data_IF_982143447207
#
_entry.id   IF_982143447207
#
_cell.length_a   1.000
_cell.length_b   1.000
_cell.length_c   1.000
_cell.angle_alpha   90.00
_cell.angle_beta   90.00
_cell.angle_gamma   90.00
#
_symmetry.space_group_name_H-M   'P 1'
#
loop_
_entity.id
_entity.type
_entity.pdbx_description
1 polymer ?
#
# COMPACT_ATOMS: atom_id res chain seq x y z
N UNK A 1 42.53 -45.96 56.45
CA UNK A 1 41.10 -45.70 56.53
C UNK A 1 41.10 -44.46 55.81
N UNK A 2 40.68 -45.10 54.66
CA UNK A 2 39.46 -44.77 53.87
C UNK A 2 38.35 -43.87 53.95
N UNK A 3 37.81 -42.53 53.26
CA UNK A 3 36.86 -42.27 52.71
C UNK A 3 36.74 -41.49 51.06
N UNK A 4 36.83 -42.44 50.22
CA UNK A 4 36.03 -41.70 48.57
C UNK A 4 34.77 -40.21 49.22
N UNK A 5 34.85 -39.66 49.07
CA UNK A 5 33.48 -38.67 47.58
C UNK A 5 33.81 -37.86 46.95
N UNK A 6 33.62 -38.63 46.13
CA UNK A 6 33.67 -37.52 44.39
C UNK A 6 32.53 -36.74 44.55
N UNK A 7 33.28 -35.79 43.75
CA UNK A 7 32.44 -34.06 43.89
C UNK A 7 32.92 -33.68 42.30
N UNK A 8 31.69 -33.59 41.13
CA UNK A 8 32.11 -33.38 40.11
C UNK A 8 32.45 -32.25 39.39
N UNK A 9 34.14 -32.25 38.77
CA UNK A 9 34.92 -31.09 37.90
C UNK A 9 33.60 -30.72 36.54
N UNK A 10 32.65 -29.52 36.19
CA UNK A 10 32.54 -28.96 35.27
C UNK A 10 34.11 -28.75 34.29
N UNK A 11 33.52 -28.97 32.99
CA UNK A 11 34.67 -28.61 32.15
C UNK A 11 34.45 -27.04 32.05
N UNK A 12 35.25 -26.27 32.07
CA UNK A 12 35.47 -25.16 31.27
C UNK A 12 35.59 -25.50 29.67
N UNK A 13 34.23 -25.15 29.17
CA UNK A 13 35.05 -25.20 27.65
C UNK A 13 34.44 -23.92 26.98
N UNK A 14 35.58 -23.17 26.74
CA UNK A 14 36.10 -21.70 26.01
C UNK A 14 35.13 -21.72 24.21
N UNK A 15 33.60 -21.51 24.55
CA UNK A 15 33.62 -20.89 23.25
C UNK A 15 33.93 -19.90 23.08
N UNK A 16 34.63 -20.02 22.16
CA UNK A 16 35.46 -18.82 21.03
C UNK A 16 34.28 -17.99 20.61
N UNK A 17 34.35 -17.03 21.00
CA UNK A 17 33.74 -15.29 20.58
C UNK A 17 33.83 -15.40 18.96
N UNK A 18 33.07 -16.06 17.82
CA UNK A 18 33.47 -15.88 16.43
C UNK A 18 32.12 -15.42 16.07
N UNK A 19 31.83 -14.04 15.23
CA UNK A 19 30.86 -13.68 14.38
C UNK A 19 28.90 -14.04 14.32
N UNK A 20 28.49 -14.10 15.82
CA UNK A 20 27.59 -13.94 15.80
C UNK A 20 26.06 -12.23 15.16
N UNK A 21 27.07 -11.73 14.82
CA UNK A 21 26.18 -10.49 14.12
C UNK A 21 25.54 -10.97 12.48
N UNK A 22 26.24 -12.11 11.96
CA UNK A 22 25.35 -12.48 10.44
C UNK A 22 23.62 -13.13 10.80
N UNK A 23 23.77 -13.57 11.82
CA UNK A 23 22.44 -14.15 11.54
C UNK A 23 21.11 -13.13 11.58
N UNK A 24 21.10 -12.00 12.14
CA UNK A 24 20.14 -11.12 12.34
C UNK A 24 19.74 -10.51 11.01
N UNK A 25 19.60 -9.84 10.53
CA UNK A 25 19.62 -9.10 9.01
C UNK A 25 18.84 -11.04 8.09
N UNK A 26 19.54 -11.69 8.32
CA UNK A 26 19.23 -12.98 7.56
C UNK A 26 17.68 -13.45 8.57
N UNK A 27 17.47 -13.26 9.64
CA UNK A 27 15.96 -13.74 10.39
C UNK A 27 14.97 -12.31 9.73
N UNK A 28 15.24 -11.55 9.20
CA UNK A 28 14.72 -10.18 7.99
C UNK A 28 14.36 -10.25 7.07
N UNK A 29 15.59 -11.38 6.46
CA UNK A 29 15.88 -11.56 5.13
C UNK A 29 16.24 -12.59 5.13
N UNK A 30 15.54 -14.28 4.93
CA UNK A 30 15.99 -15.79 4.94
C UNK A 30 16.82 -16.63 5.75
N UNK A 31 16.69 -17.66 6.60
CA UNK A 31 17.25 -18.66 6.60
C UNK A 31 16.08 -19.78 6.75
N UNK A 32 16.39 -21.18 6.05
CA UNK A 32 17.21 -21.55 4.85
C UNK A 32 16.64 -22.82 4.44
N UNK A 33 16.78 -23.50 3.35
CA UNK A 33 16.31 -24.52 3.02
C UNK A 33 14.85 -25.53 3.48
N UNK A 34 13.96 -25.51 1.90
CA UNK A 34 13.38 -26.62 1.61
C UNK A 34 13.96 -26.81 0.35
N UNK A 35 14.72 -27.56 0.06
CA UNK A 35 14.73 -27.84 -1.82
C UNK A 35 14.47 -27.26 -2.97
N UNK A 36 15.41 -26.65 -3.39
CA UNK A 36 14.46 -26.30 -5.45
C UNK A 36 14.05 -27.97 -5.57
N UNK A 37 12.88 -27.63 -6.30
CA UNK A 37 11.86 -28.81 -7.26
C UNK A 37 13.24 -29.46 -8.28
N UNK A 38 13.18 -30.60 -7.53
CA UNK A 38 14.04 -31.03 -9.27
C UNK A 38 13.26 -30.88 -10.23
N UNK A 39 13.54 -29.75 -11.20
CA UNK A 39 13.12 -28.87 -12.57
C UNK A 39 13.59 -27.61 -12.79
N UNK A 40 14.39 -26.91 -12.21
CA UNK A 40 15.32 -25.59 -12.55
C UNK A 40 16.99 -26.43 -12.95
N UNK A 41 16.53 -26.54 -14.26
CA UNK A 41 18.08 -26.59 -15.18
C UNK A 41 18.16 -24.90 -14.94
N UNK A 42 20.15 -24.86 -15.26
CA UNK A 42 20.01 -23.46 -15.93
C UNK A 42 19.66 -23.55 -17.27
N UNK A 43 18.59 -22.36 -17.53
CA UNK A 43 17.73 -22.71 -18.78
C UNK A 43 17.39 -21.41 -19.25
N UNK A 44 17.36 -21.33 -20.48
CA UNK A 44 17.73 -19.73 -21.56
C UNK A 44 16.89 -18.36 -20.83
N UNK A 45 18.05 -17.04 -21.34
CA UNK A 45 17.53 -15.73 -21.16
C UNK A 45 15.56 -15.56 -21.17
N UNK A 46 15.65 -15.23 -19.78
CA UNK A 46 14.42 -15.33 -19.22
C UNK A 46 13.39 -15.03 -20.33
N UNK A 47 12.46 -15.50 -20.96
CA UNK A 47 11.26 -14.99 -22.02
C UNK A 47 10.29 -14.43 -20.58
N UNK A 48 10.51 -13.14 -20.95
CA UNK A 48 9.62 -12.36 -20.42
C UNK A 48 8.42 -13.09 -19.98
N UNK A 49 7.60 -12.59 -18.83
CA UNK A 49 6.62 -13.72 -18.89
C UNK A 49 5.62 -12.35 -19.90
N UNK A 50 4.97 -13.53 -21.10
CA UNK A 50 4.12 -12.23 -22.00
C UNK A 50 2.88 -11.88 -21.15
N UNK A 51 2.90 -10.77 -21.61
CA UNK A 51 2.21 -9.78 -20.60
C UNK A 51 0.86 -10.38 -20.17
N UNK A 52 0.15 -11.04 -19.20
CA UNK A 52 -0.51 -11.54 -18.72
C UNK A 52 -1.76 -11.44 -20.28
N UNK A 53 -2.45 -12.21 -20.30
CA UNK A 53 -3.13 -12.00 -21.84
C UNK A 53 -4.32 -11.25 -21.56
N UNK A 54 -4.60 -9.75 -21.04
CA UNK A 54 -5.37 -9.13 -21.05
C UNK A 54 -6.81 -8.93 -22.04
N UNK A 55 -6.48 -9.78 -22.98
CA UNK A 55 -7.75 -10.26 -23.81
C UNK A 55 -9.00 -11.12 -23.09
N UNK A 56 -8.45 -11.77 -22.56
CA UNK A 56 -9.53 -12.79 -21.69
C UNK A 56 -9.99 -12.39 -20.33
N UNK A 57 -8.93 -11.13 -20.05
CA UNK A 57 -9.92 -10.82 -18.10
C UNK A 57 -10.85 -9.88 -18.62
N UNK A 58 -12.02 -10.91 -18.29
CA UNK A 58 -13.33 -9.89 -18.61
C UNK A 58 -13.21 -9.08 -17.58
N UNK A 59 -13.84 -7.78 -17.39
CA UNK A 59 -13.71 -6.93 -15.88
C UNK A 59 -14.87 -7.71 -15.42
N UNK A 60 -14.51 -8.12 -14.15
CA UNK A 60 -15.64 -8.03 -12.87
C UNK A 60 -15.99 -6.65 -12.57
N UNK A 61 -16.97 -5.83 -12.67
CA UNK A 61 -17.44 -5.09 -12.26
C UNK A 61 -17.23 -4.97 -11.10
N UNK A 62 -16.50 -4.23 -10.40
CA UNK A 62 -16.39 -4.43 -9.00
C UNK A 62 -18.00 -3.78 -7.60
N UNK A 63 -18.40 -3.25 -8.79
CA UNK A 63 -19.79 -3.13 -8.30
C UNK A 63 -20.92 -3.90 -8.28
N UNK A 64 -20.89 -4.50 -9.38
CA UNK A 64 -21.91 -5.69 -9.48
C UNK A 64 -22.12 -6.93 -8.15
N UNK A 65 -21.06 -6.86 -7.71
CA UNK A 65 -21.35 -7.69 -6.12
C UNK A 65 -22.04 -6.47 -5.12
N UNK A 66 -22.73 -6.97 -4.22
CA UNK A 66 -22.20 -5.93 -2.87
C UNK A 66 -20.57 -6.09 -2.22
N UNK A 67 -19.95 -5.20 -2.43
CA UNK A 67 -18.62 -5.21 -1.68
C UNK A 67 -18.85 -5.29 -0.23
N UNK A 68 -18.77 -6.54 -0.27
CA UNK A 68 -18.28 -6.84 1.32
C UNK A 68 -16.98 -6.79 2.33
N UNK A 69 -16.68 -5.21 2.69
CA UNK A 69 -15.35 -5.23 3.24
C UNK A 69 -14.88 -6.14 4.16
N UNK A 70 -13.95 -6.48 4.20
CA UNK A 70 -13.59 -7.59 5.57
C UNK A 70 -13.30 -6.69 6.45
N UNK A 71 -14.17 -5.98 7.38
CA UNK A 71 -14.39 -5.69 8.37
C UNK A 71 -14.32 -6.18 9.14
N UNK A 72 -13.37 -6.37 10.51
CA UNK A 72 -13.36 -7.22 11.57
C UNK A 72 -14.98 -7.39 11.92
N UNK A 73 -15.44 -8.57 11.71
CA UNK A 73 -17.01 -8.79 12.33
C UNK A 73 -16.51 -7.95 13.35
N UNK A 74 -17.27 -6.97 13.82
CA UNK A 74 -17.81 -6.33 15.44
C UNK A 74 -19.08 -7.00 14.69
N UNK A 75 -19.09 -8.29 15.28
CA UNK A 75 -20.39 -8.62 15.97
C UNK A 75 -20.64 -7.48 16.66
N UNK A 76 -21.81 -6.91 16.55
CA UNK A 76 -22.58 -5.85 17.49
C UNK A 76 -23.51 -7.44 17.69
N UNK A 77 -22.77 -8.00 18.87
CA UNK A 77 -23.29 -9.09 19.92
C UNK A 77 -24.96 -8.64 20.07
N UNK A 78 -25.92 -9.34 19.33
CA UNK A 78 -26.93 -8.31 19.66
C UNK A 78 -27.56 -7.98 20.98
N UNK A 79 -27.44 -7.13 21.39
CA UNK A 79 -27.15 -6.09 22.48
C UNK A 79 -28.74 -5.95 22.57
N UNK A 80 -29.02 -6.91 24.01
CA UNK A 80 -30.10 -6.89 24.77
C UNK A 80 -30.59 -5.09 24.66
N UNK A 81 -32.01 -5.34 24.42
CA UNK A 81 -32.60 -3.80 24.23
C UNK A 81 -32.12 -2.83 25.03
N UNK A 82 -31.35 -2.49 25.84
CA UNK A 82 -30.67 -1.63 26.82
C UNK A 82 -29.47 -0.90 26.86
N UNK A 83 -29.13 -1.06 25.75
CA UNK A 83 -27.61 -0.13 25.79
C UNK A 83 -27.38 1.46 25.69
N UNK A 84 -27.66 2.10 26.47
CA UNK A 84 -27.53 3.56 25.98
C UNK A 84 -26.59 3.85 25.07
N UNK A 85 -25.35 3.36 24.67
CA UNK A 85 -24.12 3.34 23.41
C UNK A 85 -25.30 3.53 22.17
N UNK A 86 -26.66 2.30 22.07
CA UNK A 86 -27.59 2.44 20.81
C UNK A 86 -28.16 4.22 20.56
N UNK A 87 -28.26 4.99 22.01
CA UNK A 87 -28.78 6.34 21.75
C UNK A 87 -27.81 7.18 20.85
N UNK A 88 -26.56 6.58 21.55
CA UNK A 88 -25.66 8.11 21.23
C UNK A 88 -25.13 7.76 19.27
N UNK A 89 -24.72 6.72 18.81
CA UNK A 89 -24.52 6.71 17.31
C UNK A 89 -26.05 7.08 16.52
N UNK A 90 -27.32 6.70 16.78
CA UNK A 90 -28.59 7.10 15.85
C UNK A 90 -28.80 8.94 15.98
N UNK A 91 -27.75 9.36 17.35
CA UNK A 91 -28.26 10.80 17.56
C UNK A 91 -27.18 11.08 16.30
N UNK A 92 -25.78 10.76 16.58
CA UNK A 92 -24.74 11.59 15.81
C UNK A 92 -25.40 11.50 14.46
N UNK A 93 -25.64 10.60 13.80
CA UNK A 93 -26.39 10.17 12.35
C UNK A 93 -27.09 10.97 11.96
N UNK A 94 -28.40 10.81 12.95
CA UNK A 94 -29.09 12.25 12.82
C UNK A 94 -29.10 13.69 12.86
N UNK A 95 -28.00 14.22 14.21
CA UNK A 95 -27.10 15.40 13.84
C UNK A 95 -26.02 15.59 12.91
N UNK A 96 -25.93 14.80 12.12
CA UNK A 96 -25.04 14.95 11.24
C UNK A 96 -25.62 14.85 9.68
N UNK A 97 -26.79 14.14 9.69
CA UNK A 97 -27.83 14.30 8.68
C UNK A 97 -28.69 15.61 8.58
N UNK A 98 -28.70 16.57 9.44
CA UNK A 98 -29.13 17.88 9.94
C UNK A 98 -28.01 18.76 9.38
N UNK A 99 -26.97 18.11 9.93
CA UNK A 99 -26.26 19.35 9.58
C UNK A 99 -25.45 19.38 8.07
N UNK A 100 -25.66 18.19 7.58
CA UNK A 100 -26.03 18.34 5.85
C UNK A 100 -26.91 19.18 5.03
N UNK A 101 -28.06 18.66 5.88
CA UNK A 101 -29.24 19.41 5.29
C UNK A 101 -29.07 21.11 5.24
N UNK A 102 -28.70 21.36 6.13
CA UNK A 102 -28.26 22.85 6.63
C UNK A 102 -27.22 23.16 5.60
N UNK A 103 -26.28 22.47 5.64
CA UNK A 103 -25.22 22.58 4.84
C UNK A 103 -25.80 22.97 3.15
N UNK A 104 -26.58 22.07 2.43
CA UNK A 104 -26.79 21.77 1.43
C UNK A 104 -28.01 22.86 1.23
N UNK A 105 -28.68 23.22 2.21
CA UNK A 105 -29.95 24.37 1.69
C UNK A 105 -29.02 25.91 1.40
N UNK A 106 -27.90 26.45 2.56
CA UNK A 106 -27.23 27.16 2.52
C UNK A 106 -26.52 27.00 0.92
N UNK A 107 -26.84 28.52 0.55
CA UNK A 107 -26.25 28.85 -0.92
C UNK A 107 -25.25 29.74 -0.95
N UNK A 108 -24.39 30.21 0.33
CA UNK A 108 -23.30 30.42 0.83
C UNK A 108 -22.33 29.13 0.85
N UNK A 109 -22.56 27.60 0.90
CA UNK A 109 -21.99 26.67 1.61
C UNK A 109 -20.40 26.96 0.61
N UNK A 110 -19.45 26.49 1.29
CA UNK A 110 -18.08 26.38 0.98
C UNK A 110 -17.20 25.25 1.54
N UNK A 111 -16.12 25.59 1.83
CA UNK A 111 -14.73 24.88 2.24
C UNK A 111 -13.74 25.98 2.48
N UNK A 112 -13.74 25.07 4.29
CA UNK A 112 -13.26 26.10 5.02
C UNK A 112 -11.23 25.92 4.55
N UNK A 113 -10.35 26.62 5.37
CA UNK A 113 -9.14 26.58 5.25
C UNK A 113 -8.27 24.95 5.53
N UNK A 114 -9.07 24.35 6.04
CA UNK A 114 -8.38 22.67 5.48
C UNK A 114 -9.50 21.88 4.80
N UNK A 115 -10.23 22.27 3.65
CA UNK A 115 -10.90 21.73 2.93
C UNK A 115 -12.44 20.79 3.39
N UNK A 116 -12.94 21.36 4.89
CA UNK A 116 -14.00 21.00 5.42
C UNK A 116 -15.17 21.69 5.22
N UNK A 117 -16.63 21.11 4.83
CA UNK A 117 -17.43 21.82 4.33
C UNK A 117 -17.83 22.31 5.59
N UNK A 118 -17.94 23.66 5.18
CA UNK A 118 -18.19 25.27 5.61
C UNK A 118 -19.45 25.98 5.47
N UNK A 119 -20.34 26.88 6.48
CA UNK A 119 -21.22 27.48 6.09
C UNK A 119 -21.11 28.65 6.93
N UNK A 120 -21.62 29.79 6.19
CA UNK A 120 -21.98 30.76 7.46
C UNK A 120 -23.49 31.39 8.02
N UNK A 121 -24.05 30.41 8.20
CA UNK A 121 -25.39 30.11 9.09
C UNK A 121 -25.22 29.79 10.51
N UNK A 122 -25.60 30.44 11.31
CA UNK A 122 -25.73 30.41 12.61
C UNK A 122 -25.87 28.93 13.18
N UNK A 123 -26.89 28.18 12.56
CA UNK A 123 -27.34 26.81 12.68
C UNK A 123 -26.11 25.71 12.91
N UNK A 124 -25.53 26.11 11.54
CA UNK A 124 -24.70 24.88 10.95
C UNK A 124 -23.37 25.16 12.25
N UNK A 125 -22.95 26.34 12.51
CA UNK A 125 -21.86 25.84 13.40
C UNK A 125 -22.40 25.95 14.69
N UNK A 126 -23.28 25.98 15.08
CA UNK A 126 -24.10 25.66 16.59
C UNK A 126 -24.30 24.22 16.60
N UNK A 127 -24.73 23.75 15.30
CA UNK A 127 -25.02 22.13 15.50
C UNK A 127 -23.53 21.66 15.21
N UNK A 128 -22.58 21.85 14.64
CA UNK A 128 -20.86 21.47 14.28
C UNK A 128 -20.47 21.52 15.85
N UNK A 129 -20.07 22.51 16.11
CA UNK A 129 -20.09 22.54 18.10
C UNK A 129 -20.59 21.46 18.93
N UNK A 130 -21.88 20.99 18.49
CA UNK A 130 -22.34 20.10 19.09
C UNK A 130 -21.89 18.62 18.76
N UNK A 131 -21.56 18.33 17.45
CA UNK A 131 -21.46 16.87 16.82
C UNK A 131 -19.66 16.82 17.17
N UNK A 132 -19.02 17.94 16.67
CA UNK A 132 -17.81 17.67 17.71
C UNK A 132 -17.08 16.61 18.61
N UNK A 133 -17.91 17.08 19.66
CA UNK A 133 -17.38 15.91 20.88
C UNK A 133 -18.24 14.63 20.44
N UNK A 134 -18.78 14.40 19.76
CA UNK A 134 -19.36 12.60 19.50
C UNK A 134 -18.98 12.26 18.27
N UNK A 135 -17.81 12.82 17.53
CA UNK A 135 -16.85 12.51 16.23
C UNK A 135 -16.00 12.22 17.13
N UNK A 136 -15.39 13.07 18.00
CA UNK A 136 -14.10 12.46 18.68
C UNK A 136 -14.45 11.15 19.60
N UNK A 137 -15.48 10.86 20.03
CA UNK A 137 -15.65 9.42 20.64
C UNK A 137 -16.08 7.96 20.05
N UNK A 138 -16.54 8.29 18.37
CA UNK A 138 -17.16 8.00 17.75
C UNK A 138 -17.32 7.82 16.68
N UNK A 139 -15.76 8.43 16.15
CA UNK A 139 -14.90 8.18 14.73
C UNK A 139 -15.32 6.93 13.80
N UNK A 140 -14.80 5.64 14.58
CA UNK A 140 -15.31 4.71 14.34
C UNK A 140 -16.82 3.64 14.10
N UNK A 141 -17.70 4.54 14.50
CA UNK A 141 -18.91 4.00 14.46
C UNK A 141 -19.46 4.84 12.85
N UNK A 142 -19.20 6.01 12.47
CA UNK A 142 -19.06 6.39 11.18
C UNK A 142 -18.59 5.44 10.01
N UNK A 143 -17.64 4.57 10.14
CA UNK A 143 -16.64 3.61 8.98
C UNK A 143 -17.93 2.04 9.45
N UNK A 144 -18.35 1.61 10.65
CA UNK A 144 -19.31 0.82 10.14
C UNK A 144 -20.32 1.33 9.38
N UNK A 145 -21.34 2.31 9.92
CA UNK A 145 -22.23 3.14 9.52
C UNK A 145 -22.02 3.19 7.23
N UNK A 146 -20.89 3.79 7.11
CA UNK A 146 -20.41 4.12 6.02
C UNK A 146 -20.57 2.81 4.73
N UNK A 147 -19.74 1.84 5.80
CA UNK A 147 -19.25 0.40 4.98
C UNK A 147 -20.56 -0.39 4.55
N UNK A 148 -21.92 -0.50 5.86
CA UNK A 148 -22.69 -1.85 5.97
C UNK A 148 -23.88 -1.23 6.47
N UNK A 149 -24.08 -0.15 7.06
CA UNK A 149 -25.60 0.65 7.18
C UNK A 149 -26.61 0.55 5.89
N UNK A 150 -27.86 -0.16 6.46
CA UNK A 150 -29.05 -0.36 5.41
C UNK A 150 -29.11 0.93 4.57
N UNK A 151 -29.83 1.93 5.54
CA UNK A 151 -30.22 3.11 4.85
C UNK A 151 -28.93 3.85 4.42
N UNK A 152 -29.62 4.29 2.91
CA UNK A 152 -28.16 4.80 2.28
C UNK A 152 -28.53 6.74 2.79
N UNK A 153 -29.53 7.41 3.67
CA UNK A 153 -29.17 8.53 4.23
C UNK A 153 -28.50 8.73 5.22
N UNK A 154 -28.35 7.48 6.14
CA UNK A 154 -27.00 7.55 6.99
C UNK A 154 -25.94 7.50 6.53
N UNK A 155 -25.84 6.40 5.32
CA UNK A 155 -24.28 6.62 5.07
C UNK A 155 -23.82 7.64 4.49
N UNK A 156 -24.93 8.47 3.46
CA UNK A 156 -24.73 9.80 2.91
C UNK A 156 -24.17 10.84 4.67
N UNK A 157 -24.54 11.00 5.39
CA UNK A 157 -24.33 11.69 6.81
C UNK A 157 -23.08 11.06 7.20
N UNK A 158 -23.03 9.72 7.29
CA UNK A 158 -21.41 9.40 7.48
C UNK A 158 -20.25 9.44 7.08
N UNK A 159 -20.41 9.63 5.57
CA UNK A 159 -19.56 10.11 4.59
C UNK A 159 -19.24 12.41 4.68
N UNK A 160 -20.37 12.32 5.35
CA UNK A 160 -20.44 14.39 5.14
C UNK A 160 -19.52 14.22 6.56
N UNK A 161 -20.16 14.04 7.58
CA UNK A 161 -19.49 13.61 9.26
C UNK A 161 -17.85 13.32 8.88
N UNK A 162 -17.69 12.70 8.07
CA UNK A 162 -16.30 11.83 8.67
C UNK A 162 -15.00 12.89 8.43
N UNK A 163 -15.26 14.11 7.16
CA UNK A 163 -14.85 15.49 7.27
C UNK A 163 -14.40 16.47 8.69
N UNK A 164 -15.09 15.92 9.25
CA UNK A 164 -15.14 17.02 10.30
C UNK A 164 -14.35 16.07 11.78
N UNK A 165 -13.87 14.23 11.19
CA UNK A 165 -13.24 13.94 12.37
C UNK A 165 -11.67 15.04 13.10
N UNK A 166 -12.20 15.13 14.23
CA UNK A 166 -10.55 15.51 14.85
C UNK A 166 -8.94 15.42 14.19
N UNK A 167 -9.22 13.83 14.11
CA UNK A 167 -7.94 14.03 13.36
C UNK A 167 -7.75 13.56 11.86
N UNK A 168 -7.20 14.12 10.67
CA UNK A 168 -7.22 14.06 9.46
C UNK A 168 -7.04 12.97 8.93
N UNK A 169 -6.17 11.83 9.58
CA UNK A 169 -6.20 10.58 9.63
C UNK A 169 -7.13 9.45 9.76
N UNK A 170 -7.91 9.66 11.05
CA UNK A 170 -8.96 9.15 10.96
C UNK A 170 -10.13 9.69 10.01
N UNK A 171 -10.31 10.85 9.43
CA UNK A 171 -10.83 10.88 7.59
C UNK A 171 -10.46 10.35 6.77
N UNK A 172 -8.65 10.24 5.96
CA UNK A 172 -8.35 9.36 5.13
C UNK A 172 -8.62 7.83 5.60
N UNK A 173 -8.84 7.08 6.92
CA UNK A 173 -8.77 6.05 6.88
C UNK A 173 -9.87 5.96 6.60
N UNK A 174 -11.36 6.72 6.17
CA UNK A 174 -12.96 6.50 6.13
C UNK A 174 -13.16 7.26 4.27
N UNK A 175 -12.12 7.80 4.15
CA UNK A 175 -12.43 8.11 2.52
C UNK A 175 -11.99 7.06 1.23
N UNK A 176 -11.45 6.04 1.59
CA UNK A 176 -11.25 4.39 1.10
C UNK A 176 -12.92 3.70 0.89
N UNK A 177 -13.44 4.11 1.46
CA UNK A 177 -14.85 3.85 1.13
C UNK A 177 -15.94 3.96 0.85
N UNK A 178 -15.92 5.57 0.11
CA UNK A 178 -16.59 6.37 -0.61
C UNK A 178 -16.71 5.99 -2.44
N UNK A 179 -15.91 5.24 -2.61
CA UNK A 179 -15.55 4.62 -4.23
C UNK A 179 -16.55 3.25 -3.97
N UNK A 180 -16.89 3.04 -3.00
CA UNK A 180 -17.30 1.67 -2.97
C UNK A 180 -18.84 1.64 -1.98
N UNK A 181 -19.48 3.09 -2.41
CA UNK A 181 -20.90 3.36 -1.93
C UNK A 181 -21.79 2.82 -2.52
N UNK A 182 -22.71 1.99 -2.61
CA UNK A 182 -23.72 1.75 -3.71
C UNK A 182 -24.32 2.26 -4.47
N UNK A 183 -24.72 3.50 -4.21
CA UNK A 183 -25.44 4.37 -4.54
C UNK A 183 -24.63 5.40 -4.73
N UNK A 184 -25.29 5.25 -6.62
CA UNK A 184 -24.10 6.25 -7.45
C UNK A 184 -24.28 7.65 -7.05
N UNK A 185 -24.97 8.01 -6.83
CA UNK A 185 -25.70 9.63 -6.28
C UNK A 185 -24.79 10.05 -5.18
N UNK A 186 -25.12 9.17 -4.04
CA UNK A 186 -23.99 9.43 -2.65
C UNK A 186 -22.43 9.50 -2.74
N UNK A 187 -22.14 7.92 -3.70
CA UNK A 187 -20.57 8.03 -4.28
C UNK A 187 -20.46 9.43 -4.57
N UNK A 188 -20.85 9.60 -5.54
CA UNK A 188 -20.33 11.29 -6.36
C UNK A 188 -20.12 12.39 -5.62
N UNK A 189 -21.03 12.54 -4.61
CA UNK A 189 -21.68 13.33 -3.83
C UNK A 189 -20.47 13.48 -2.82
N UNK A 190 -20.31 12.09 -2.15
CA UNK A 190 -19.06 11.97 -1.04
C UNK A 190 -17.74 12.31 -1.52
N UNK A 191 -17.20 11.28 -2.57
CA UNK A 191 -15.98 11.78 -3.45
C UNK A 191 -15.64 13.27 -3.64
N UNK A 192 -16.73 14.15 -4.41
CA UNK A 192 -16.51 15.84 -4.28
C UNK A 192 -16.48 16.21 -3.20
N UNK A 193 -16.77 16.67 -2.33
CA UNK A 193 -16.67 17.22 -1.18
C UNK A 193 -15.47 16.67 -0.32
N UNK A 194 -14.79 15.30 -1.02
CA UNK A 194 -13.45 14.96 -0.28
C UNK A 194 -12.68 15.68 -1.01
N UNK A 195 -12.70 16.23 -2.44
CA UNK A 195 -11.94 16.62 -3.19
C UNK A 195 -10.45 17.75 -2.28
N UNK A 196 -11.45 18.37 -1.88
CA UNK A 196 -10.30 19.87 -1.05
C UNK A 196 -9.86 19.81 -0.37
N UNK A 197 -10.98 18.39 0.85
CA UNK A 197 -9.73 18.22 1.81
C UNK A 197 -8.86 17.27 1.33
N UNK A 198 -8.66 16.64 0.42
CA UNK A 198 -7.66 15.89 -0.37
C UNK A 198 -6.52 16.57 -0.55
N UNK A 199 -6.99 17.63 -1.41
CA UNK A 199 -5.83 18.97 -1.84
C UNK A 199 -5.15 19.82 -0.76
N UNK A 200 -5.75 19.85 0.56
CA UNK A 200 -4.96 20.47 1.46
C UNK A 200 -4.25 19.23 2.08
N UNK A 201 -4.56 18.12 2.74
CA UNK A 201 -4.28 17.85 4.00
C UNK A 201 -2.64 16.67 3.22
N UNK A 202 -3.49 16.10 1.72
CA UNK A 202 -1.61 15.82 0.63
C UNK A 202 -0.74 16.64 0.51
N UNK A 203 -0.88 17.88 0.54
CA UNK A 203 0.09 19.04 0.14
C UNK A 203 0.13 19.61 1.46
N UNK A 204 0.61 19.57 2.80
CA UNK A 204 0.46 20.20 3.78
C UNK A 204 1.51 21.57 3.78
N UNK A 205 1.05 22.67 3.53
CA UNK A 205 2.12 24.06 3.12
C UNK A 205 3.21 23.51 4.21
N UNK A 206 4.46 23.83 3.93
CA UNK A 206 5.32 23.92 5.22
C UNK A 206 5.58 25.55 5.01
N UNK A 207 4.85 25.67 6.10
CA UNK A 207 4.94 27.30 6.52
C UNK A 207 7.08 27.25 7.02
N UNK A 208 7.25 28.38 6.62
CA UNK A 208 8.86 28.56 7.27
C UNK A 208 7.93 28.98 8.95
N UNK A 209 9.56 27.70 9.43
CA UNK A 209 9.56 28.07 10.85
C UNK A 209 8.44 27.28 11.37
N UNK A 210 7.39 26.88 10.56
CA UNK A 210 6.28 25.93 11.65
C UNK A 210 6.82 24.44 11.76
N UNK A 211 6.68 23.39 12.59
CA UNK A 211 6.87 22.10 12.16
C UNK A 211 6.38 21.36 11.21
N UNK A 212 7.01 20.45 10.41
CA UNK A 212 6.46 19.92 9.13
C UNK A 212 4.99 19.09 9.42
N UNK A 213 4.10 19.33 8.82
CA UNK A 213 3.01 18.77 9.42
C UNK A 213 3.22 17.43 9.23
N UNK A 214 2.27 16.37 9.99
CA UNK A 214 2.42 14.81 9.81
C UNK A 214 1.92 14.69 8.26
N UNK A 215 3.15 13.62 8.11
CA UNK A 215 2.68 12.73 7.10
C UNK A 215 1.51 11.96 6.78
N UNK A 216 -0.15 12.38 6.67
CA UNK A 216 -0.85 11.20 6.25
C UNK A 216 -1.03 10.01 5.08
N UNK A 217 -1.02 8.90 5.77
CA UNK A 217 -1.32 7.57 5.11
C UNK A 217 -2.84 7.94 4.18
N UNK A 218 -2.89 7.60 2.59
CA UNK A 218 -3.99 7.62 1.82
C UNK A 218 -3.89 6.32 1.25
N UNK A 219 -4.98 5.39 1.11
CA UNK A 219 -5.24 4.54 0.24
C UNK A 219 -5.73 4.73 -1.21
N UNK A 220 -4.89 4.56 -2.16
CA UNK A 220 -4.83 4.91 -3.49
C UNK A 220 -5.72 4.29 -4.02
N UNK A 221 -5.87 2.46 -3.16
CA UNK A 221 -6.86 1.43 -4.39
C UNK A 221 -7.86 1.12 -4.68
N UNK A 222 -8.86 2.07 -4.06
CA UNK A 222 -10.52 2.21 -4.01
C UNK A 222 -10.65 2.93 -5.16
N UNK A 223 -9.42 3.86 -5.36
CA UNK A 223 -9.88 4.64 -6.60
C UNK A 223 -9.24 4.02 -7.71
N UNK A 224 -8.27 3.32 -7.53
CA UNK A 224 -7.72 2.52 -9.03
C UNK A 224 -8.88 1.79 -9.08
N UNK A 225 -9.95 1.32 -8.30
CA UNK A 225 -10.79 0.48 -8.84
C UNK A 225 -11.78 0.88 -9.53
N UNK A 226 -12.44 2.40 -8.72
CA UNK A 226 -13.36 2.70 -9.47
C UNK A 226 -12.91 3.76 -10.72
N UNK A 227 -11.63 4.08 -11.26
CA UNK A 227 -11.21 4.62 -12.40
C UNK A 227 -11.29 3.42 -13.39
N UNK A 228 -12.31 2.21 -12.90
CA UNK A 228 -12.73 0.70 -13.94
C UNK A 228 -14.32 0.98 -14.00
N UNK A 229 -14.95 1.55 -13.17
CA UNK A 229 -16.25 1.47 -13.30
C UNK A 229 -16.71 1.92 -14.27
N UNK A 230 -18.13 1.06 -14.87
CA UNK A 230 -19.02 1.17 -15.77
C UNK A 230 -19.11 2.79 -16.17
N UNK A 231 -19.54 3.42 -15.15
CA UNK A 231 -20.12 4.68 -15.36
C UNK A 231 -18.70 5.83 -15.79
N UNK A 232 -18.80 6.47 -16.41
CA UNK A 232 -18.20 7.48 -16.91
C UNK A 232 -17.96 8.91 -15.93
N UNK A 233 -19.12 9.29 -15.26
CA UNK A 233 -18.76 10.46 -14.14
C UNK A 233 -18.34 10.03 -12.96
N UNK A 234 -18.15 8.10 -12.62
CA UNK A 234 -17.51 8.16 -11.26
C UNK A 234 -15.91 7.61 -11.78
N UNK A 235 -15.72 7.21 -13.08
CA UNK A 235 -14.11 7.15 -13.72
C UNK A 235 -13.91 8.69 -13.50
N UNK A 236 -14.05 9.54 -13.88
CA UNK A 236 -13.69 11.09 -13.80
C UNK A 236 -13.15 11.60 -12.21
N UNK A 237 -14.30 11.28 -11.67
CA UNK A 237 -14.16 11.53 -9.89
C UNK A 237 -12.84 10.52 -9.52
N UNK A 238 -12.67 9.30 -9.97
CA UNK A 238 -11.54 8.89 -9.48
C UNK A 238 -10.19 9.14 -9.85
N UNK A 239 -10.21 9.77 -11.12
CA UNK A 239 -8.86 10.44 -11.70
C UNK A 239 -9.03 11.78 -11.25
N UNK A 240 -10.08 12.37 -10.82
CA UNK A 240 -9.52 13.52 -10.24
C UNK A 240 -8.90 13.66 -8.76
N UNK A 241 -9.33 12.26 -8.19
CA UNK A 241 -8.29 12.07 -7.00
C UNK A 241 -7.27 11.40 -7.14
N UNK A 242 -6.81 10.62 -7.94
CA UNK A 242 -5.83 9.87 -8.75
C UNK A 242 -4.64 10.81 -8.73
N UNK A 243 -5.41 12.11 -9.40
CA UNK A 243 -4.44 13.02 -9.97
C UNK A 243 -4.02 13.91 -8.73
N UNK A 244 -4.90 14.57 -7.79
CA UNK A 244 -4.46 14.79 -6.07
C UNK A 244 -3.14 14.36 -5.90
N UNK A 245 -3.36 12.99 -5.74
CA UNK A 245 -2.51 11.74 -4.85
C UNK A 245 -0.72 11.89 -6.00
N UNK A 246 -1.33 11.48 -7.08
CA UNK A 246 -0.14 11.48 -8.25
C UNK A 246 0.62 12.95 -8.23
N UNK A 247 -0.05 14.63 -8.13
CA UNK A 247 0.62 15.58 -7.99
C UNK A 247 1.50 15.60 -6.56
N UNK A 248 1.50 14.85 -5.43
CA UNK A 248 2.07 14.74 -4.33
C UNK A 248 2.62 13.57 -3.68
N UNK A 249 2.30 12.59 -4.25
CA UNK A 249 3.01 11.39 -4.10
C UNK A 249 3.08 10.69 -5.43
N UNK A 250 4.23 11.37 -6.13
CA UNK A 250 4.09 10.49 -7.72
C UNK A 250 4.62 9.32 -7.79
N UNK A 251 5.56 9.00 -7.06
CA UNK A 251 6.23 7.38 -7.01
C UNK A 251 4.92 6.74 -6.44
N UNK A 252 4.76 6.67 -5.59
CA UNK A 252 3.72 6.06 -5.19
C UNK A 252 2.05 6.08 -6.07
N UNK A 253 2.15 6.70 -6.40
CA UNK A 253 0.86 6.86 -7.51
C UNK A 253 1.59 6.12 -8.64
N UNK A 254 2.34 6.14 -9.12
CA UNK A 254 3.25 5.84 -10.42
C UNK A 254 2.77 3.98 -10.08
N UNK A 255 3.26 3.46 -8.85
CA UNK A 255 2.85 1.72 -8.58
C UNK A 255 1.22 1.53 -8.58
N UNK A 256 0.62 2.13 -8.44
CA UNK A 256 -0.37 1.57 -8.44
C UNK A 256 -1.55 1.94 -10.19
N UNK A 257 -0.77 3.31 -10.75
CA UNK A 257 -1.24 3.79 -12.40
C UNK A 257 -0.73 2.62 -13.02
N UNK A 258 0.42 1.92 -12.86
CA UNK A 258 0.97 0.90 -13.39
C UNK A 258 -0.18 -0.82 -13.74
N UNK A 259 -0.77 -0.57 -12.53
CA UNK A 259 -1.53 -1.74 -12.17
C UNK A 259 -3.08 -1.43 -13.53
N UNK A 260 -3.27 -0.44 -13.73
CA UNK A 260 -4.41 -0.05 -14.46
C UNK A 260 -4.26 0.81 -15.94
N UNK A 261 -2.74 -0.20 -16.22
CA UNK A 261 -2.51 0.98 -17.73
C UNK A 261 -3.67 0.82 -18.60
N UNK A 262 -4.30 -0.81 -18.91
CA UNK A 262 -5.41 -0.94 -19.85
C UNK A 262 -6.42 0.15 -19.58
N UNK A 263 -6.67 0.73 -18.76
CA UNK A 263 -7.90 1.32 -18.19
C UNK A 263 -7.40 2.74 -18.55
N UNK A 264 -6.38 3.12 -18.06
CA UNK A 264 -5.60 4.32 -18.97
C UNK A 264 -6.29 4.51 -20.67
N UNK A 265 -5.45 3.50 -21.13
CA UNK A 265 -5.51 3.46 -22.58
C UNK A 265 -7.30 3.07 -23.03
N UNK A 266 -8.06 2.50 -22.34
CA UNK A 266 -9.15 2.71 -22.63
C UNK A 266 -10.43 3.89 -22.25
N UNK A 267 -9.74 4.66 -21.04
CA UNK A 267 -10.23 6.03 -21.64
C UNK A 267 -9.87 7.36 -21.56
N UNK A 268 -8.87 7.05 -22.62
CA UNK A 268 -7.85 7.58 -23.72
C UNK A 268 -8.63 7.80 -25.14
N UNK A 269 -9.52 6.55 -25.18
CA UNK A 269 -10.35 6.01 -26.21
C UNK A 269 -11.42 6.04 -26.52
N UNK A 270 -11.86 6.45 -25.02
CA UNK A 270 -14.05 6.66 -24.44
C UNK A 270 -14.23 7.70 -25.54
N UNK A 271 -15.36 7.57 -25.61
CA UNK A 271 -16.05 9.25 -26.69
C UNK A 271 -16.13 10.38 -25.90
N UNK A 272 -16.37 9.90 -24.70
CA UNK A 272 -16.24 10.77 -23.45
C UNK A 272 -15.01 12.53 -23.41
N UNK A 273 -15.41 13.75 -23.87
CA UNK A 273 -14.39 14.00 -23.80
C UNK A 273 -13.18 14.67 -22.81
N UNK A 274 -14.64 14.86 -21.66
CA UNK A 274 -14.78 14.66 -20.12
C UNK A 274 -13.38 14.03 -19.51
N UNK A 275 -13.90 12.60 -19.72
CA UNK A 275 -13.23 11.38 -19.30
C UNK A 275 -11.89 11.58 -19.84
N UNK A 276 -11.26 11.60 -21.14
CA UNK A 276 -10.12 12.00 -21.92
C UNK A 276 -9.05 13.17 -20.79
N UNK A 277 -9.77 14.53 -21.02
CA UNK A 277 -9.74 15.14 -20.11
C UNK A 277 -8.92 15.39 -18.81
N UNK A 278 -9.95 14.32 -18.15
CA UNK A 278 -9.33 13.81 -16.87
C UNK A 278 -8.14 12.79 -16.52
N UNK A 279 -8.31 12.11 -17.48
CA UNK A 279 -7.13 11.01 -17.99
C UNK A 279 -5.72 11.61 -18.14
N UNK A 280 -6.22 12.76 -19.01
CA UNK A 280 -4.98 13.66 -19.85
C UNK A 280 -4.33 14.56 -18.45
N UNK A 281 -4.97 14.81 -18.23
CA UNK A 281 -4.81 15.72 -16.56
C UNK A 281 -3.69 14.52 -15.37
N UNK A 282 -4.27 13.32 -15.43
CA UNK A 282 -3.48 12.62 -14.42
C UNK A 282 -2.09 12.28 -15.50
N UNK A 283 -2.01 12.00 -16.35
CA UNK A 283 -0.47 11.90 -17.20
C UNK A 283 0.27 13.15 -17.04
N UNK A 284 -0.30 14.41 -17.07
CA UNK A 284 0.33 15.42 -17.01
C UNK A 284 1.21 15.63 -15.98
N UNK A 285 0.64 15.53 -14.40
CA UNK A 285 0.74 15.76 -13.50
C UNK A 285 1.67 14.44 -13.05
N UNK A 286 1.43 13.33 -13.46
CA UNK A 286 2.82 11.87 -13.61
C UNK A 286 4.12 12.92 -14.11
N UNK A 287 4.11 13.75 -15.35
CA UNK A 287 5.27 14.09 -15.75
C UNK A 287 5.91 14.57 -14.95
N UNK A 288 5.15 16.08 -14.39
CA UNK A 288 5.84 16.91 -12.96
C UNK A 288 6.40 18.24 -13.97
N UNK A 289 6.00 18.22 -15.03
CA UNK A 289 5.94 19.67 -15.40
C UNK A 289 4.69 20.52 -16.37
N UNK A 290 4.27 21.53 -15.66
CA UNK A 290 2.80 21.96 -16.17
C UNK A 290 3.24 22.54 -17.69
N UNK A 291 4.68 22.42 -17.74
CA UNK A 291 4.37 23.50 -19.46
C UNK A 291 4.95 22.05 -20.60
N UNK A 292 4.19 21.09 -20.07
CA UNK A 292 4.80 19.88 -21.35
C UNK A 292 3.39 20.66 -22.31
N UNK A 293 3.67 20.29 -23.22
CA UNK A 293 3.34 20.15 -24.27
C UNK A 293 1.74 19.15 -24.56
N UNK A 294 0.47 19.97 -24.88
CA UNK A 294 -1.07 19.16 -24.91
C UNK A 294 -0.46 17.82 -25.61
N UNK A 295 -1.25 16.82 -24.57
CA UNK A 295 -1.13 15.31 -24.96
C UNK A 295 -1.99 15.42 -25.98
N UNK A 296 -1.94 14.93 -27.76
CA UNK A 296 -2.64 15.23 -28.82
C UNK A 296 -3.44 13.58 -28.77
N UNK A 297 -2.93 12.58 -29.48
CA UNK A 297 -3.65 11.47 -29.91
C UNK A 297 -3.68 10.45 -28.61
N UNK A 298 -4.74 9.38 -28.44
CA UNK A 298 -4.87 8.70 -27.32
C UNK A 298 -3.62 7.85 -27.26
N UNK A 299 -2.77 7.58 -28.53
CA UNK A 299 -1.82 6.59 -28.50
C UNK A 299 0.04 7.36 -28.31
N UNK A 300 -0.45 8.48 -28.28
CA UNK A 300 1.02 9.16 -28.30
C UNK A 300 0.94 9.71 -26.28
N UNK A 301 -0.49 9.62 -25.77
CA UNK A 301 -0.77 10.18 -24.57
C UNK A 301 -0.45 8.54 -23.75
N UNK A 302 -0.56 7.47 -24.06
CA UNK A 302 -0.62 6.68 -23.36
C UNK A 302 1.15 6.48 -23.67
N UNK A 303 1.98 6.73 -24.63
CA UNK A 303 3.49 6.50 -24.42
C UNK A 303 4.13 7.45 -23.30
N UNK A 304 3.48 8.87 -23.70
CA UNK A 304 3.82 9.88 -22.61
C UNK A 304 3.52 9.30 -21.15
N UNK A 305 2.03 8.49 -21.03
CA UNK A 305 2.15 7.94 -19.55
C UNK A 305 3.10 6.89 -18.93
N UNK A 306 3.25 5.85 -20.06
CA UNK A 306 4.67 5.01 -20.20
C UNK A 306 5.91 5.52 -19.62
N UNK A 307 6.15 6.56 -20.42
CA UNK A 307 7.64 7.24 -19.84
C UNK A 307 6.93 7.77 -18.65
N UNK A 308 6.79 8.34 -17.93
CA UNK A 308 6.15 8.86 -16.72
C UNK A 308 6.17 7.61 -15.76
N UNK A 309 5.29 6.93 -16.12
CA UNK A 309 5.89 5.79 -14.92
C UNK A 309 7.38 4.92 -15.03
N UNK A 310 7.57 5.10 -15.95
CA UNK A 310 9.27 4.71 -15.51
C UNK A 310 10.14 5.23 -15.70
N UNK A 311 9.83 6.86 -15.42
CA UNK A 311 11.12 8.08 -15.17
C UNK A 311 10.35 7.79 -13.41
N UNK A 312 9.62 7.17 -12.56
CA UNK A 312 9.04 6.95 -11.53
C UNK A 312 9.54 5.56 -11.30
N UNK A 313 9.12 4.72 -11.59
CA UNK A 313 9.43 3.80 -11.47
C UNK A 313 10.28 2.95 -12.78
N UNK A 314 11.76 3.31 -12.68
CA UNK A 314 12.65 2.63 -13.87
C UNK A 314 12.47 1.23 -13.44
N UNK A 315 12.86 0.40 -14.92
CA UNK A 315 12.42 -0.86 -15.49
C UNK A 315 13.62 -1.33 -14.01
N UNK A 316 13.00 -1.85 -13.02
CA UNK A 316 13.82 -2.19 -12.51
C UNK A 316 13.93 -3.68 -12.43
N UNK A 317 14.76 -4.69 -12.97
CA UNK A 317 14.45 -6.29 -12.67
C UNK A 317 14.43 -7.19 -11.69
N UNK A 318 13.43 -6.95 -10.90
CA UNK A 318 12.57 -7.49 -9.84
C UNK A 318 12.78 -8.83 -10.13
N UNK A 319 14.03 -9.28 -10.12
CA UNK A 319 14.28 -10.73 -10.40
C UNK A 319 13.10 -11.27 -8.42
N UNK A 320 11.96 -11.85 -9.07
CA UNK A 320 11.28 -12.63 -8.07
C UNK A 320 11.64 -13.22 -7.27
N UNK A 321 11.99 -13.69 -5.67
CA UNK A 321 11.72 -14.58 -4.78
C UNK A 321 11.07 -14.94 -3.74
N UNK A 322 10.53 -16.25 -3.73
CA UNK A 322 9.01 -16.60 -3.10
C UNK A 322 10.44 -16.98 -1.43
N UNK A 323 10.01 -16.73 -0.25
CA UNK A 323 10.39 -16.69 0.83
C UNK A 323 9.50 -17.50 1.48
N UNK A 324 9.83 -18.75 2.35
CA UNK A 324 8.63 -19.23 3.49
C UNK A 324 9.69 -18.47 4.37
N UNK A 325 8.77 -18.42 5.36
CA UNK A 325 9.04 -17.93 6.80
C UNK A 325 8.28 -18.70 7.94
N UNK A 326 9.27 -19.22 8.77
CA UNK A 326 8.68 -20.16 10.17
C UNK A 326 8.09 -19.26 10.73
N UNK A 327 6.75 -19.66 11.60
CA UNK A 327 5.70 -19.32 12.38
C UNK A 327 6.32 -18.38 13.47
N UNK A 328 6.07 -16.86 13.03
CA UNK A 328 6.69 -15.95 13.95
C UNK A 328 6.17 -16.00 15.36
N UNK A 329 5.48 -16.84 15.38
CA UNK A 329 4.98 -17.49 17.11
C UNK A 329 6.06 -18.55 17.77
N UNK A 330 6.97 -18.70 17.13
CA UNK A 330 8.33 -19.64 17.20
C UNK A 330 9.45 -18.89 17.97
N UNK A 331 9.29 -19.41 19.49
CA UNK A 331 10.51 -18.54 20.06
C UNK A 331 11.39 -18.18 19.27
N UNK A 332 12.46 -18.88 18.87
CA UNK A 332 13.44 -19.11 17.99
C UNK A 332 13.63 -18.04 16.87
N UNK A 333 12.03 -17.99 16.06
CA UNK A 333 12.11 -16.65 14.90
C UNK A 333 12.11 -15.22 16.02
N UNK A 334 11.40 -15.29 16.94
CA UNK A 334 11.40 -13.83 17.79
C UNK A 334 12.97 -12.92 18.08
N UNK A 335 13.51 -14.29 18.63
CA UNK A 335 15.03 -14.42 19.53
C UNK A 335 15.61 -13.43 17.71
N UNK A 336 16.06 -14.22 16.51
CA UNK A 336 16.38 -13.96 15.66
C UNK A 336 16.10 -13.01 15.28
N UNK A 337 14.93 -12.52 15.02
CA UNK A 337 14.41 -11.21 14.47
C UNK A 337 14.43 -9.57 15.21
N UNK A 338 14.52 -10.17 16.44
CA UNK A 338 15.10 -9.11 17.48
C UNK A 338 16.65 -9.27 17.57
N UNK A 339 17.72 -10.09 16.90
CA UNK A 339 19.16 -9.82 16.71
C UNK A 339 19.36 -9.28 15.88
N UNK A 340 18.46 -9.52 14.38
CA UNK A 340 18.02 -8.70 13.32
C UNK A 340 17.68 -7.40 13.07
N UNK A 341 17.04 -6.76 14.35
CA UNK A 341 16.86 -5.16 14.72
C UNK A 341 17.91 -4.71 15.01
N UNK A 342 18.74 -5.22 16.85
CA UNK A 342 19.59 -4.70 17.37
C UNK A 342 20.96 -4.32 16.72
N UNK A 343 21.04 -5.72 15.32
CA UNK A 343 22.09 -5.84 14.71
C UNK A 343 21.98 -4.26 13.56
N UNK A 344 21.12 -4.10 13.26
CA UNK A 344 20.55 -3.05 12.00
C UNK A 344 21.13 -1.81 12.77
N UNK A 345 20.46 -1.62 14.15
CA UNK A 345 20.24 -0.64 14.92
C UNK A 345 21.68 -0.59 15.75
N UNK A 346 22.45 -1.02 15.85
CA UNK A 346 23.74 -1.40 15.78
C UNK A 346 24.68 -0.07 14.77
N UNK A 347 24.37 0.02 13.62
CA UNK A 347 24.90 0.46 12.56
C UNK A 347 25.83 -0.33 11.99
N UNK A 348 25.88 -1.96 12.67
CA UNK A 348 26.96 -2.75 11.80
C UNK A 348 26.75 -3.38 10.33
N UNK A 349 25.52 -3.01 10.16
CA UNK A 349 25.11 -3.37 9.14
C UNK A 349 25.61 -2.80 7.70
N UNK A 350 26.25 -1.35 8.04
CA UNK A 350 26.13 -0.48 6.87
C UNK A 350 25.89 0.93 7.30
N UNK A 351 26.56 2.08 6.63
CA UNK A 351 26.58 3.32 7.08
C UNK A 351 25.81 4.35 6.44
N UNK A 352 25.04 5.36 6.44
CA UNK A 352 24.57 6.13 5.49
C UNK A 352 25.51 6.47 4.21
N UNK A 353 24.75 6.91 3.27
CA UNK A 353 26.31 7.53 1.49
C UNK A 353 24.64 7.89 0.80
N UNK A 354 25.83 8.76 -0.11
CA UNK A 354 24.49 8.95 -1.39
C UNK A 354 25.50 8.20 -2.47
N UNK A 355 25.19 7.85 -3.17
CA UNK A 355 25.57 6.58 -4.38
C UNK A 355 25.01 7.27 -5.50
N UNK A 356 25.74 7.62 -6.46
CA UNK A 356 25.55 8.22 -8.36
C UNK A 356 24.67 6.95 -8.56
N UNK A 357 23.75 7.11 -9.77
CA UNK A 357 23.08 6.22 -10.33
C UNK A 357 23.31 6.44 -11.58
N UNK A 358 23.39 5.54 -12.08
CA UNK A 358 24.01 5.58 -13.85
C UNK A 358 22.59 5.14 -14.49
N UNK A 359 22.68 6.04 -15.59
CA UNK A 359 21.89 5.45 -16.67
C UNK A 359 20.40 6.44 -16.37
N UNK A 360 20.46 7.14 -15.51
CA UNK A 360 19.50 8.45 -15.94
C UNK A 360 20.04 9.51 -16.79
N UNK A 361 19.63 10.15 -17.38
CA UNK A 361 19.87 11.31 -18.31
C UNK A 361 20.55 12.79 -17.56
N UNK A 362 20.15 12.61 -16.31
CA UNK A 362 20.55 13.40 -15.01
C UNK A 362 21.57 13.07 -14.07
N UNK A 363 22.60 13.35 -13.80
CA UNK A 363 23.10 12.74 -12.38
C UNK A 363 22.63 12.86 -11.48
N UNK A 364 21.60 11.89 -11.08
CA UNK A 364 21.01 11.48 -9.73
C UNK A 364 21.83 11.04 -8.89
N UNK A 365 21.52 11.24 -8.11
CA UNK A 365 22.30 10.58 -7.13
C UNK A 365 21.17 10.37 -6.10
N UNK A 366 21.73 8.69 -5.55
CA UNK A 366 20.54 8.22 -4.65
C UNK A 366 20.80 8.27 -3.15
N UNK A 367 20.53 8.69 -2.15
CA UNK A 367 20.77 8.85 -0.72
C UNK A 367 20.00 7.03 -0.08
N UNK A 368 20.90 6.27 0.35
CA UNK A 368 20.94 5.13 1.29
C UNK A 368 21.28 4.97 2.56
N UNK A 369 21.49 3.45 2.67
CA UNK A 369 22.33 2.79 3.65
C UNK A 369 23.05 1.74 2.63
N UNK A 370 24.40 2.08 2.69
CA UNK A 370 25.67 1.51 1.72
C UNK A 370 26.03 0.28 3.10
N UNK A 371 26.00 -0.90 2.09
CA UNK A 371 26.56 -2.27 3.02
C UNK A 371 27.33 -2.62 3.01
N UNK A 372 27.83 -2.17 4.17
CA UNK A 372 29.35 -2.81 4.40
C UNK A 372 29.38 -4.06 4.52
N UNK A 373 29.26 -4.85 5.36
CA UNK A 373 28.83 -6.34 5.50
C UNK A 373 27.53 -7.31 5.27
N UNK A 374 27.48 -8.13 4.00
CA UNK A 374 26.58 -8.81 3.69
C UNK A 374 26.86 -10.01 4.22
N UNK A 375 26.44 -10.32 5.32
CA UNK A 375 25.85 -12.02 5.58
C UNK A 375 26.23 -12.59 4.18
N UNK A 376 26.97 -13.99 4.19
CA UNK A 376 26.42 -14.79 3.19
C UNK A 376 25.34 -15.37 2.88
N UNK A 377 24.64 -15.76 3.83
CA UNK A 377 23.11 -15.57 3.65
C UNK A 377 21.96 -14.25 2.82
N UNK A 378 22.57 -13.19 3.08
CA UNK A 378 22.30 -12.28 2.63
C UNK A 378 22.28 -12.10 1.06
N UNK A 379 23.74 -12.88 0.24
CA UNK A 379 23.63 -12.87 -0.60
C UNK A 379 22.71 -13.60 -1.71
N UNK A 380 22.02 -14.32 -1.42
CA UNK A 380 20.92 -14.91 -1.77
C UNK A 380 19.73 -13.94 -2.45
N UNK A 381 19.56 -12.76 -1.99
CA UNK A 381 18.85 -11.96 -1.89
C UNK A 381 19.23 -10.99 -3.16
N UNK A 382 20.42 -11.11 -3.88
CA UNK A 382 21.34 -10.51 -4.74
C UNK A 382 22.05 -9.18 -4.14
N UNK A 383 21.85 -8.61 -2.74
CA UNK A 383 22.43 -8.00 -2.51
C UNK A 383 23.85 -8.04 -2.17
N UNK A 384 24.53 -6.85 -2.27
CA UNK A 384 26.38 -7.78 -2.17
C UNK A 384 26.93 -6.23 -1.05
N UNK A 385 28.17 -6.58 -1.04
CA UNK A 385 28.96 -5.69 -0.04
C UNK A 385 29.26 -4.39 -1.14
N UNK A 386 28.81 -3.17 -0.35
CA UNK A 386 29.09 -2.00 -1.05
C UNK A 386 27.81 -1.75 -1.55
N UNK A 387 26.38 -2.42 -1.60
CA UNK A 387 25.43 -1.93 -2.23
C UNK A 387 24.76 -0.65 -1.33
N UNK A 388 23.73 -0.26 -2.04
CA UNK A 388 23.30 0.60 -1.42
C UNK A 388 21.78 0.69 -0.97
N UNK A 389 20.88 0.30 0.05
CA UNK A 389 19.53 0.25 0.11
C UNK A 389 18.83 1.80 0.12
N UNK A 390 18.02 2.08 -0.87
CA UNK A 390 17.68 3.44 -1.15
C UNK A 390 16.08 3.26 -0.60
N UNK A 391 15.11 1.80 -0.34
CA UNK A 391 14.03 2.44 -0.02
C UNK A 391 13.28 0.87 0.61
N UNK A 392 12.64 0.95 1.35
CA UNK A 392 11.93 -0.33 1.06
C UNK A 392 10.06 -0.10 1.10
N UNK A 393 9.59 -0.59 0.32
CA UNK A 393 8.17 -0.68 -0.20
C UNK A 393 8.05 0.95 -0.68
N UNK A 394 9.07 1.43 -1.07
CA UNK A 394 8.45 2.81 -1.95
C UNK A 394 9.42 3.75 -0.42
N UNK A 395 9.25 3.00 0.49
CA UNK A 395 9.34 4.00 1.98
C UNK A 395 11.31 4.55 1.76
N UNK A 396 11.27 5.64 1.65
CA UNK A 396 13.26 5.83 1.80
C UNK A 396 13.80 5.70 3.06
N UNK A 397 14.92 4.65 2.84
CA UNK A 397 16.25 4.97 3.77
C UNK A 397 17.19 5.75 3.93
N UNK A 398 17.45 6.46 4.91
CA UNK A 398 18.46 7.54 5.11
C UNK A 398 19.58 6.65 6.20
N UNK A 399 19.50 5.80 6.84
CA UNK A 399 20.02 5.53 7.88
C UNK A 399 19.67 3.83 8.56
N UNK A 400 20.03 3.18 9.23
CA UNK A 400 19.87 2.07 10.00
C UNK A 400 18.36 2.34 10.73
N UNK A 401 18.64 3.41 11.41
CA UNK A 401 17.03 3.68 12.26
C UNK A 401 16.19 3.86 11.94
N UNK A 402 16.14 4.47 10.83
CA UNK A 402 15.04 4.39 9.61
C UNK A 402 14.66 2.98 8.43
N UNK A 403 15.74 1.96 8.69
CA UNK A 403 15.43 0.62 8.14
C UNK A 403 14.74 0.29 9.02
N UNK A 404 15.13 0.03 10.24
CA UNK A 404 15.14 -0.77 11.10
C UNK A 404 13.31 -0.40 11.90
N UNK A 405 13.02 1.16 12.04
CA UNK A 405 11.59 1.57 11.81
C UNK A 405 10.72 0.93 11.11
N UNK A 406 11.05 0.80 9.77
CA UNK A 406 10.49 0.54 8.39
C UNK A 406 9.98 -1.11 8.64
N UNK A 407 10.93 -1.35 9.21
CA UNK A 407 11.29 -3.00 9.15
C UNK A 407 10.01 -3.67 10.10
N UNK A 408 10.36 -3.40 11.09
CA UNK A 408 8.96 -3.31 12.22
C UNK A 408 7.94 -3.36 11.98
N UNK A 409 7.32 -1.90 11.13
CA UNK A 409 5.76 -1.83 10.95
C UNK A 409 5.37 -2.58 9.90
N UNK A 410 6.32 -2.91 9.08
CA UNK A 410 5.90 -3.93 7.50
C UNK A 410 5.99 -5.75 8.58
N UNK A 411 6.47 -5.61 9.07
CA UNK A 411 6.32 -6.85 10.16
C UNK A 411 5.71 -7.28 11.00
N UNK A 412 5.06 -6.40 11.53
CA UNK A 412 3.78 -6.60 12.01
C UNK A 412 2.26 -7.21 11.49
N UNK A 413 2.28 -6.85 10.43
CA UNK A 413 1.39 -7.31 9.54
C UNK A 413 1.42 -8.49 8.61
N UNK A 414 2.05 -10.27 9.16
CA UNK A 414 2.42 -10.99 8.10
C UNK A 414 0.90 -11.33 8.32
N UNK A 415 0.55 -11.52 7.10
CA UNK A 415 1.26 -12.22 5.63
C UNK A 415 1.81 -10.55 5.14
N UNK A 416 2.78 -10.53 4.77
CA UNK A 416 3.20 -9.00 4.21
C UNK A 416 4.10 -9.03 3.04
N UNK A 417 4.41 -8.33 2.35
CA UNK A 417 5.21 -8.04 1.01
C UNK A 417 6.08 -6.61 1.20
N UNK A 418 7.76 -7.41 0.85
CA UNK A 418 8.48 -6.12 1.23
C UNK A 418 9.00 -6.16 -0.26
N UNK A 419 9.20 -5.27 -0.53
CA UNK A 419 10.02 -4.58 -2.15
C UNK A 419 11.30 -3.89 -1.31
N UNK A 420 12.45 -4.49 -1.32
CA UNK A 420 13.84 -3.92 -0.92
C UNK A 420 14.32 -3.33 -2.71
N UNK A 421 14.34 -1.86 -2.34
CA UNK A 421 15.34 -1.28 -3.53
C UNK A 421 16.40 -0.78 -2.78
N UNK A 422 17.65 -0.59 -3.91
CA UNK A 422 18.81 -0.37 -3.61
C UNK A 422 19.69 0.04 -5.11
N UNK A 423 20.75 0.60 -4.69
CA UNK A 423 21.45 0.83 -6.15
C UNK A 423 22.64 0.07 -5.95
N UNK A 424 23.07 -1.12 -6.98
CA UNK A 424 24.26 -1.68 -6.62
C UNK A 424 25.43 -1.21 -6.99
N UNK A 425 26.71 -1.95 -6.67
CA UNK A 425 28.15 -1.50 -7.02
C UNK A 425 28.34 -0.64 -8.19
N UNK A 426 27.82 -0.83 -9.05
CA UNK A 426 27.73 -0.75 -10.74
C UNK A 426 26.86 0.55 -10.95
N UNK A 427 26.31 1.30 -9.89
CA UNK A 427 25.29 1.86 -10.04
C UNK A 427 23.57 1.96 -10.54
N UNK A 428 23.62 0.87 -10.85
CA UNK A 428 22.23 0.88 -11.33
C UNK A 428 21.06 0.30 -10.28
N UNK A 429 20.21 1.10 -10.55
CA UNK A 429 18.96 0.70 -9.43
C UNK A 429 18.70 -0.65 -9.49
N UNK A 430 18.03 -1.39 -8.75
CA UNK A 430 17.61 -2.84 -8.33
C UNK A 430 16.58 -2.91 -7.49
N UNK A 431 15.52 -3.60 -7.33
CA UNK A 431 14.83 -4.12 -6.35
C UNK A 431 13.96 -5.40 -6.65
N UNK A 432 13.66 -5.92 -5.38
CA UNK A 432 13.71 -6.93 -5.39
C UNK A 432 12.10 -7.18 -4.15
N UNK A 433 11.09 -7.81 -4.55
CA UNK A 433 9.99 -7.62 -4.04
C UNK A 433 10.35 -9.79 -3.01
N UNK A 434 9.69 -9.59 -1.69
CA UNK A 434 9.85 -10.59 -1.34
C UNK A 434 7.86 -11.08 -0.29
N UNK A 435 7.42 -11.96 -0.31
CA UNK A 435 6.21 -12.19 0.19
C UNK A 435 6.40 -12.92 1.48
N UNK A 436 6.06 -12.05 2.64
CA UNK A 436 6.36 -13.28 3.73
C UNK A 436 4.54 -13.67 4.46
N UNK A 437 4.70 -14.77 4.82
CA UNK A 437 3.60 -15.18 5.06
C UNK A 437 3.84 -16.36 6.28
N UNK A 438 2.84 -16.42 6.69
CA UNK A 438 2.67 -17.55 8.00
C UNK A 438 2.57 -18.71 7.38
N UNK A 439 3.69 -19.53 7.62
CA UNK A 439 3.35 -20.82 7.33
C UNK A 439 2.39 -21.15 8.25
N UNK A 440 1.46 -21.61 7.81
CA UNK A 440 -0.11 -22.11 8.40
C UNK A 440 0.52 -23.99 8.16
N UNK A 441 0.34 -24.80 9.42
CA UNK A 441 0.68 -26.39 9.02
C UNK A 441 -0.03 -27.28 8.59
N UNK A 442 -1.10 -26.43 8.25
CA UNK A 442 -2.32 -26.81 7.07
C UNK A 442 -2.43 -26.71 5.99
N UNK A 443 -1.39 -25.62 5.30
CA UNK A 443 -0.95 -25.12 3.84
C UNK A 443 -0.18 -26.24 3.47
N UNK A 444 0.61 -27.03 4.57
CA UNK A 444 1.84 -27.91 3.40
C UNK A 444 0.81 -29.45 3.37
N UNK A 445 -0.15 -29.52 4.22
CA UNK A 445 -1.34 -30.85 4.04
C UNK A 445 -2.35 -30.14 2.48
N UNK A 446 -2.58 -29.23 2.17
CA UNK A 446 -2.59 -28.77 1.22
C UNK A 446 -2.29 -29.29 0.25
N UNK A 447 -0.86 -28.06 -0.23
CA UNK A 447 0.13 -28.41 -1.42
C UNK A 447 -0.03 -29.81 -1.39
N UNK A 448 -0.09 -30.57 -0.54
CA UNK A 448 0.83 -32.26 -0.73
C UNK A 448 -0.22 -33.08 -1.58
N UNK A 449 -1.81 -32.09 -0.99
CA UNK A 449 -3.27 -33.24 -1.57
C UNK A 449 -3.27 -32.53 -3.19
N UNK A 450 -2.62 -30.95 -3.22
CA UNK A 450 -2.99 -30.70 -4.94
C UNK A 450 -1.81 -30.58 -5.35
N UNK A 451 -0.69 -31.63 -5.35
CA UNK A 451 0.73 -31.48 -6.15
C UNK A 451 -0.03 -32.34 -7.36
N UNK A 452 -0.63 -33.66 -6.91
CA UNK A 452 -1.02 -34.57 -8.36
C UNK A 452 -1.63 -33.94 -9.02
N UNK A 453 -3.13 -33.16 -8.95
CA UNK A 453 -3.65 -31.92 -9.80
C UNK A 453 -3.44 -30.93 -10.38
N UNK A 454 -2.24 -29.79 -9.67
CA UNK A 454 -1.42 -28.99 -10.02
C UNK A 454 -0.31 -29.52 -11.07
N UNK A 455 -0.18 -30.70 -11.13
CA UNK A 455 0.97 -30.92 -11.63
C UNK A 455 0.18 -31.89 -13.23
N UNK A 456 -1.19 -32.09 -13.53
CA UNK A 456 -1.97 -32.45 -14.32
C UNK A 456 -2.53 -31.38 -14.77
N UNK A 457 -3.23 -29.90 -14.35
CA UNK A 457 -3.46 -28.85 -14.77
C UNK A 457 -2.17 -28.60 -15.66
N UNK A 458 -1.01 -28.14 -14.94
CA UNK A 458 0.50 -27.87 -15.99
C UNK A 458 0.65 -28.75 -17.21
N UNK A 459 0.54 -30.03 -17.36
CA UNK A 459 0.20 -31.12 -18.62
C UNK A 459 -0.43 -30.39 -19.80
N UNK A 460 -1.54 -30.09 -19.07
CA UNK A 460 -2.69 -30.13 -20.11
C UNK A 460 -2.53 -28.52 -20.58
N UNK A 461 -1.60 -27.35 -19.92
CA UNK A 461 -1.45 -26.22 -19.96
C UNK A 461 -0.47 -26.26 -21.14
N UNK A 462 0.40 -27.38 -20.96
CA UNK A 462 1.65 -27.43 -21.73
C UNK A 462 1.71 -27.57 -23.09
N UNK A 463 0.42 -29.25 -23.50
CA UNK A 463 -0.16 -29.66 -24.42
C UNK A 463 -1.30 -29.23 -25.02
N UNK A 464 -1.86 -27.95 -24.40
CA UNK A 464 -3.09 -27.07 -25.30
C UNK A 464 -2.08 -26.14 -25.73
N UNK A 465 -0.52 -25.87 -25.43
CA UNK A 465 0.30 -25.07 -26.03
C UNK A 465 1.15 -25.39 -27.20
N UNK A 466 1.30 -27.28 -27.25
CA UNK A 466 1.90 -27.86 -28.11
C UNK A 466 0.59 -27.65 -29.76
N UNK A 467 -0.72 -28.13 -29.34
CA UNK A 467 -1.51 -28.19 -30.20
C UNK A 467 -2.04 -26.92 -31.23
N UNK A 468 -1.98 -25.95 -30.20
CA UNK A 468 -2.10 -24.37 -30.76
C UNK A 468 -0.66 -23.90 -31.65
N UNK A 469 0.20 -24.98 -32.01
CA UNK A 469 1.29 -24.47 -32.78
C UNK A 469 1.72 -25.53 -34.26
N UNK A 470 0.84 -26.73 -34.00
CA UNK A 470 0.29 -27.01 -35.12
C UNK A 470 -0.80 -26.57 -35.66
#
# INVERSE_FOLDING_TARGET
MSTQKHGKTFPSSSLKAHSLGAPALVSLLIWSFSTPLPGQSPSPQANVPSPLDSSNYKPIDPFNKPFQFFLPKFTVTSAKSGDPARGGGLRLLQDAEHLLKIWMADKSHSFDEEGRPWSDLPDFAKLLKKLRPQLTRQGGYLLMVAANFASSHYRRAAHFASLFLPSPQETFDLLPYAPYEPDFGIRREAIARMLPFLERHLNPKVEKGKPKPPEYIFDPIPFLDLSRASWVPDRILAFKVLTIYAKHRPKDAAVGLRRIRPWIQKSLEDKSPFLQKATRRLIRTLEGDPKTAPLGSAKESLERFDQAIEKWLPNVLVQGGICEIFSPQSPKMRVLAQKGLDWIESGKVGFPDTVPVVGSTFRKAARGLRLRKVPKALRVFGLQEGDCITAINGLPIRDSRTLAQILRKTLKHIPCSITVEWVGTEGREKARRYVVYKKDPTWHKFHLKWRPELKQYFERLRLQKLMKKR
#
